data_IF_578878765149
#
_entry.id   IF_578878765149
#
_cell.length_a   1.000
_cell.length_b   1.000
_cell.length_c   1.000
_cell.angle_alpha   90.00
_cell.angle_beta   90.00
_cell.angle_gamma   90.00
#
_symmetry.space_group_name_H-M   'P 1'
#
loop_
_entity.id
_entity.type
_entity.pdbx_description
1 polymer ?
#
# COMPACT_ATOMS: atom_id res chain seq x y z
N UNK A 1 32.63 -17.60 -20.70
CA UNK A 1 32.71 -18.49 -19.30
C UNK A 1 31.70 -19.02 -18.97
N UNK A 2 31.41 -20.42 -18.58
CA UNK A 2 30.90 -21.59 -18.27
C UNK A 2 29.37 -21.36 -17.90
N UNK A 3 28.48 -21.74 -19.13
CA UNK A 3 27.11 -21.45 -18.89
C UNK A 3 26.85 -23.40 -18.53
N UNK A 4 27.21 -23.57 -17.16
CA UNK A 4 26.43 -24.89 -16.78
C UNK A 4 25.51 -24.90 -15.97
N UNK A 5 24.41 -24.41 -16.45
CA UNK A 5 23.04 -24.90 -16.31
C UNK A 5 22.11 -26.13 -16.70
N UNK A 6 22.80 -26.71 -15.26
CA UNK A 6 22.36 -28.19 -15.03
C UNK A 6 20.20 -27.40 -14.98
N UNK A 7 19.60 -28.41 -15.61
CA UNK A 7 18.36 -28.45 -15.49
C UNK A 7 17.63 -28.68 -14.10
N UNK A 8 17.74 -27.49 -13.58
CA UNK A 8 16.93 -28.32 -11.76
C UNK A 8 16.11 -28.83 -12.52
N UNK A 9 15.67 -30.07 -12.16
CA UNK A 9 14.96 -31.22 -11.38
C UNK A 9 14.79 -30.69 -10.20
N UNK A 10 13.29 -29.91 -9.60
CA UNK A 10 13.27 -29.47 -8.04
C UNK A 10 13.02 -30.57 -7.45
N UNK A 11 13.64 -31.45 -7.18
CA UNK A 11 13.73 -32.47 -6.37
C UNK A 11 14.76 -33.36 -6.76
N UNK A 12 15.74 -33.83 -5.17
CA UNK A 12 16.47 -34.57 -5.52
C UNK A 12 16.45 -36.23 -6.39
N UNK A 13 16.89 -36.67 -7.31
CA UNK A 13 16.50 -37.88 -7.74
C UNK A 13 16.71 -38.88 -6.62
N UNK A 14 15.34 -39.89 -6.60
CA UNK A 14 15.61 -40.67 -5.84
C UNK A 14 16.38 -41.79 -6.51
N UNK A 15 17.26 -42.33 -5.35
CA UNK A 15 18.44 -43.28 -5.19
C UNK A 15 18.38 -44.12 -6.43
N UNK A 16 19.18 -43.50 -7.70
CA UNK A 16 19.33 -44.63 -8.38
C UNK A 16 18.77 -43.86 -10.27
N UNK A 17 18.08 -42.70 -10.43
CA UNK A 17 18.39 -41.97 -11.26
C UNK A 17 19.87 -41.48 -11.90
N UNK A 18 19.87 -41.48 -13.46
CA UNK A 18 20.75 -40.98 -14.25
C UNK A 18 21.09 -39.25 -14.09
N UNK A 19 22.01 -38.87 -13.99
CA UNK A 19 22.23 -37.23 -13.95
C UNK A 19 21.45 -36.64 -15.15
N UNK A 20 20.91 -35.35 -14.91
CA UNK A 20 20.19 -34.96 -16.14
C UNK A 20 21.17 -34.52 -16.92
N UNK A 21 21.01 -34.55 -18.64
CA UNK A 21 22.05 -34.32 -19.61
C UNK A 21 22.38 -32.53 -19.86
N UNK A 22 23.73 -32.21 -19.61
CA UNK A 22 23.93 -30.79 -19.83
C UNK A 22 22.99 -30.36 -20.98
N UNK A 23 22.35 -29.01 -20.31
CA UNK A 23 22.08 -28.31 -20.94
C UNK A 23 21.84 -28.13 -22.78
N UNK A 24 23.41 -27.96 -23.11
CA UNK A 24 23.97 -27.66 -24.51
C UNK A 24 23.90 -28.97 -25.49
N UNK A 25 23.78 -30.29 -24.48
CA UNK A 25 23.09 -31.82 -25.24
C UNK A 25 22.17 -31.95 -25.91
N UNK A 26 21.01 -31.17 -24.60
CA UNK A 26 19.85 -31.23 -25.02
C UNK A 26 19.21 -29.82 -26.38
N UNK A 27 20.19 -28.78 -26.08
CA UNK A 27 19.17 -28.18 -26.92
C UNK A 27 20.19 -28.29 -28.29
N UNK A 28 21.42 -29.23 -28.33
CA UNK A 28 21.94 -29.70 -29.71
C UNK A 28 20.91 -30.78 -30.45
N UNK A 29 20.95 -31.80 -29.31
CA UNK A 29 19.40 -33.01 -29.67
C UNK A 29 18.35 -31.79 -30.23
N UNK A 30 17.69 -30.85 -29.58
CA UNK A 30 16.92 -30.57 -30.30
C UNK A 30 16.55 -29.93 -31.51
N UNK A 31 17.85 -28.75 -31.38
CA UNK A 31 17.90 -28.10 -33.06
C UNK A 31 17.97 -29.48 -34.18
N UNK A 32 18.77 -30.45 -33.86
CA UNK A 32 19.14 -31.57 -34.75
C UNK A 32 17.69 -32.43 -35.03
N UNK A 33 16.98 -32.71 -33.90
CA UNK A 33 15.30 -32.92 -34.55
C UNK A 33 14.51 -32.38 -35.10
N UNK A 34 14.83 -30.45 -35.17
CA UNK A 34 13.91 -29.99 -36.29
C UNK A 34 14.66 -30.20 -37.11
N UNK A 35 15.96 -30.37 -37.61
CA UNK A 35 16.47 -30.03 -39.00
C UNK A 35 16.03 -32.09 -39.71
N UNK A 36 15.84 -32.91 -38.84
CA UNK A 36 15.54 -33.69 -39.63
C UNK A 36 14.17 -34.18 -39.41
N UNK A 37 12.99 -33.65 -38.90
CA UNK A 37 11.38 -34.12 -38.64
C UNK A 37 11.23 -32.41 -38.84
N UNK A 38 11.50 -31.62 -39.07
CA UNK A 38 10.89 -30.02 -39.62
C UNK A 38 10.12 -29.77 -38.55
N UNK A 39 10.02 -30.37 -37.20
CA UNK A 39 8.90 -29.98 -35.89
C UNK A 39 10.05 -29.51 -34.85
N UNK A 40 9.36 -28.77 -34.09
CA UNK A 40 9.80 -29.10 -32.96
C UNK A 40 8.72 -29.81 -31.40
N UNK A 41 7.77 -30.34 -31.98
CA UNK A 41 7.15 -31.21 -31.15
C UNK A 41 7.76 -32.70 -31.18
N UNK A 42 8.29 -32.49 -30.37
CA UNK A 42 8.79 -33.74 -29.26
C UNK A 42 7.85 -35.15 -29.13
N UNK A 43 7.16 -35.80 -29.00
CA UNK A 43 6.50 -36.39 -28.42
C UNK A 43 7.14 -37.52 -26.81
N UNK A 44 6.48 -37.08 -25.93
CA UNK A 44 6.86 -37.46 -24.22
C UNK A 44 7.89 -38.70 -24.59
N UNK A 45 8.02 -39.97 -24.93
CA UNK A 45 8.81 -40.91 -25.06
C UNK A 45 9.44 -41.25 -25.83
N UNK A 46 10.36 -39.77 -26.32
CA UNK A 46 11.11 -39.62 -27.35
C UNK A 46 12.72 -39.67 -27.25
N UNK A 47 13.30 -40.71 -27.32
CA UNK A 47 14.75 -40.68 -26.96
C UNK A 47 15.47 -40.53 -28.47
N UNK A 48 16.30 -39.67 -28.40
CA UNK A 48 16.84 -38.91 -29.94
C UNK A 48 18.14 -38.81 -29.86
N UNK A 49 19.49 -38.69 -30.35
CA UNK A 49 20.53 -37.94 -29.81
C UNK A 49 21.61 -38.33 -28.74
N UNK A 50 21.19 -39.18 -27.78
CA UNK A 50 21.45 -39.73 -26.87
C UNK A 50 20.99 -39.30 -25.80
N UNK A 51 19.58 -38.42 -25.59
CA UNK A 51 18.83 -38.35 -24.51
C UNK A 51 17.87 -38.52 -24.62
N UNK A 52 17.25 -38.32 -23.60
CA UNK A 52 15.34 -38.25 -23.60
C UNK A 52 14.93 -36.92 -23.73
N UNK A 53 14.94 -36.61 -25.11
CA UNK A 53 14.71 -35.26 -25.90
C UNK A 53 13.27 -35.10 -24.81
N UNK A 54 11.92 -36.01 -25.54
CA UNK A 54 10.55 -35.85 -25.07
C UNK A 54 10.16 -35.32 -23.60
N UNK A 55 11.09 -36.02 -22.45
CA UNK A 55 10.91 -35.64 -21.28
C UNK A 55 11.71 -34.06 -21.05
N UNK A 56 12.72 -34.33 -21.70
CA UNK A 56 13.38 -32.77 -21.47
C UNK A 56 12.83 -31.37 -22.10
N UNK A 57 12.33 -31.69 -23.00
CA UNK A 57 11.41 -30.72 -23.79
C UNK A 57 9.85 -30.72 -22.97
N UNK A 58 9.70 -31.29 -22.89
CA UNK A 58 8.14 -31.29 -21.53
C UNK A 58 8.48 -30.80 -20.02
N UNK A 59 9.84 -31.21 -19.16
CA UNK A 59 10.10 -30.20 -18.15
C UNK A 59 10.35 -28.76 -18.84
N UNK A 60 11.16 -28.42 -19.66
CA UNK A 60 11.37 -27.54 -20.67
C UNK A 60 10.29 -26.00 -20.25
N UNK A 61 9.19 -27.04 -21.29
CA UNK A 61 8.09 -26.23 -21.73
C UNK A 61 6.57 -25.81 -19.99
N UNK A 62 6.53 -26.95 -19.33
CA UNK A 62 6.71 -26.86 -17.53
C UNK A 62 7.89 -25.93 -17.02
N UNK A 63 8.87 -25.73 -16.61
CA UNK A 63 8.84 -25.01 -16.03
C UNK A 63 9.45 -23.67 -16.61
N UNK A 64 9.03 -23.68 -18.41
CA UNK A 64 9.05 -22.22 -18.85
C UNK A 64 7.48 -21.49 -17.85
N UNK A 65 6.48 -22.20 -17.80
CA UNK A 65 4.87 -21.56 -17.67
C UNK A 65 5.42 -21.52 -16.46
N UNK A 66 6.11 -22.22 -15.07
CA UNK A 66 6.06 -21.71 -13.89
C UNK A 66 7.06 -20.60 -13.76
N UNK A 67 8.08 -20.30 -14.76
CA UNK A 67 9.10 -18.96 -14.26
C UNK A 67 10.42 -19.56 -14.01
N UNK A 68 10.23 -20.93 -13.90
CA UNK A 68 11.55 -21.15 -13.30
C UNK A 68 13.00 -21.30 -14.05
N UNK A 69 12.76 -20.88 -15.58
CA UNK A 69 13.68 -21.25 -16.78
C UNK A 69 14.35 -20.12 -16.23
N UNK A 70 15.55 -19.66 -16.56
CA UNK A 70 16.41 -18.79 -16.93
C UNK A 70 16.24 -18.30 -18.07
N UNK A 71 16.49 -17.08 -18.14
CA UNK A 71 16.33 -16.06 -19.67
C UNK A 71 17.27 -16.49 -20.78
N UNK A 72 18.86 -16.76 -20.58
CA UNK A 72 19.66 -17.38 -21.10
C UNK A 72 18.86 -18.82 -21.73
N UNK A 73 18.62 -19.76 -21.09
CA UNK A 73 17.84 -21.13 -21.57
C UNK A 73 16.59 -20.31 -22.30
N UNK A 74 15.77 -19.38 -22.43
CA UNK A 74 14.52 -19.08 -23.04
C UNK A 74 15.02 -18.69 -24.44
N UNK A 75 15.82 -17.77 -24.28
CA UNK A 75 16.90 -17.39 -25.65
C UNK A 75 17.45 -18.05 -26.26
N UNK A 76 18.32 -19.37 -26.15
CA UNK A 76 18.94 -20.69 -26.83
C UNK A 76 17.58 -21.20 -27.16
N UNK A 77 16.54 -21.38 -26.92
CA UNK A 77 15.30 -22.14 -27.20
C UNK A 77 14.02 -21.62 -28.35
N UNK A 78 14.08 -20.08 -28.04
CA UNK A 78 13.50 -18.98 -29.15
C UNK A 78 14.40 -19.21 -30.42
N UNK A 79 15.44 -19.17 -30.17
CA UNK A 79 16.14 -19.24 -31.23
C UNK A 79 15.94 -20.30 -32.33
N UNK A 80 15.46 -21.36 -31.56
CA UNK A 80 15.11 -22.52 -32.69
C UNK A 80 13.62 -22.72 -33.84
N UNK A 81 14.19 -22.45 -35.26
CA UNK A 81 13.21 -22.17 -35.99
C UNK A 81 12.18 -22.91 -35.39
N UNK A 82 10.69 -22.39 -35.54
CA UNK A 82 9.33 -23.08 -35.38
C UNK A 82 9.24 -23.50 -34.07
N UNK A 83 9.79 -22.72 -32.99
CA UNK A 83 9.90 -22.60 -31.12
C UNK A 83 8.21 -22.33 -31.48
N UNK A 84 7.79 -22.98 -30.02
CA UNK A 84 6.87 -22.57 -29.32
C UNK A 84 6.59 -23.28 -28.16
N UNK A 85 6.09 -22.45 -27.17
CA UNK A 85 5.66 -22.77 -25.86
C UNK A 85 4.33 -23.41 -25.21
N UNK A 86 3.77 -23.40 -26.45
CA UNK A 86 2.54 -24.37 -26.42
C UNK A 86 1.60 -23.36 -25.56
N UNK A 87 0.06 -23.64 -25.54
CA UNK A 87 -1.25 -23.31 -24.61
C UNK A 87 -0.40 -23.21 -23.17
N UNK A 88 -0.62 -21.94 -22.32
CA UNK A 88 -0.29 -22.06 -21.09
C UNK A 88 -1.78 -22.82 -20.29
N UNK A 89 -0.52 -23.62 -19.36
CA UNK A 89 -1.29 -24.58 -18.55
C UNK A 89 -1.85 -23.71 -17.65
N UNK A 90 -3.79 -24.24 -17.14
CA UNK A 90 -4.62 -23.19 -16.17
C UNK A 90 -3.51 -23.13 -14.81
N UNK A 91 -3.54 -21.73 -14.33
CA UNK A 91 -2.67 -21.48 -13.54
C UNK A 91 -1.10 -20.67 -14.08
N UNK A 92 -0.90 -20.84 -15.11
CA UNK A 92 0.66 -20.82 -15.16
C UNK A 92 1.07 -19.34 -15.00
N UNK A 93 2.22 -19.36 -13.99
CA UNK A 93 2.57 -18.11 -13.54
C UNK A 93 2.96 -17.38 -14.61
N UNK A 94 3.53 -17.43 -15.25
CA UNK A 94 3.96 -16.23 -16.88
C UNK A 94 2.87 -15.84 -17.26
N UNK A 95 1.54 -16.58 -17.53
CA UNK A 95 0.20 -15.63 -17.40
C UNK A 95 -0.09 -14.88 -16.75
N UNK A 96 -0.13 -14.90 -15.64
CA UNK A 96 -0.16 -13.94 -14.36
C UNK A 96 0.72 -12.79 -14.49
N UNK A 97 2.60 -13.34 -14.69
CA UNK A 97 3.45 -12.26 -15.09
C UNK A 97 2.62 -11.25 -16.31
N UNK A 98 2.51 -12.18 -17.47
CA UNK A 98 2.21 -11.38 -18.54
C UNK A 98 0.97 -10.11 -18.07
N UNK A 99 -0.28 -10.44 -17.75
CA UNK A 99 -0.92 -10.05 -17.53
C UNK A 99 -0.45 -8.46 -16.14
N UNK A 100 0.35 -9.00 -15.37
CA UNK A 100 0.75 -7.96 -14.46
C UNK A 100 1.71 -7.14 -14.98
N UNK A 101 2.50 -7.23 -16.20
CA UNK A 101 3.06 -6.64 -17.18
C UNK A 101 2.38 -5.70 -18.29
N UNK A 102 1.11 -5.96 -18.24
CA UNK A 102 0.46 -5.00 -19.46
C UNK A 102 -0.81 -4.15 -18.37
N UNK A 103 -0.98 -4.60 -17.25
CA UNK A 103 -1.41 -3.79 -16.16
C UNK A 103 -0.25 -2.44 -15.70
N UNK A 104 0.76 -2.99 -15.13
CA UNK A 104 2.12 -1.96 -15.05
C UNK A 104 2.20 -1.03 -16.17
N UNK A 105 2.40 -1.32 -17.64
CA UNK A 105 2.73 -0.19 -18.28
C UNK A 105 1.38 0.74 -18.68
N UNK A 106 -0.19 0.26 -18.10
CA UNK A 106 -1.04 0.93 -18.51
C UNK A 106 -0.92 2.47 -17.46
N UNK A 107 -0.52 1.73 -16.42
CA UNK A 107 -0.47 3.02 -15.10
C UNK A 107 1.19 4.13 -15.54
N UNK A 108 0.63 5.05 -14.83
CA UNK A 108 1.59 6.72 -15.45
C UNK A 108 1.51 7.03 -13.85
N UNK A 109 2.75 6.70 -13.11
CA UNK A 109 3.23 7.27 -11.56
C UNK A 109 4.26 6.03 -11.27
N UNK A 110 5.11 7.06 -10.85
CA UNK A 110 6.61 6.17 -10.15
C UNK A 110 6.41 4.87 -8.88
N UNK A 111 5.10 5.01 -8.30
CA UNK A 111 4.66 4.06 -7.33
C UNK A 111 3.97 2.65 -8.01
N UNK A 112 3.96 1.64 -7.19
CA UNK A 112 4.03 0.46 -7.10
C UNK A 112 2.15 0.72 -8.24
N UNK A 113 2.07 0.01 -9.38
CA UNK A 113 0.54 -0.23 -10.01
C UNK A 113 -0.01 -0.72 -9.27
N UNK A 114 -1.66 -0.04 -8.84
CA UNK A 114 -2.74 -0.27 -8.43
C UNK A 114 -3.38 -1.76 -9.38
N UNK A 115 -2.79 -2.91 -9.43
CA UNK A 115 -3.33 -3.91 -10.28
C UNK A 115 -4.91 -4.22 -10.27
N UNK A 116 -5.18 -4.27 -11.46
CA UNK A 116 -6.67 -4.32 -11.23
C UNK A 116 -6.69 -6.11 -10.64
N UNK A 117 -7.88 -6.18 -9.61
CA UNK A 117 -8.65 -7.54 -9.42
C UNK A 117 -8.44 -8.18 -9.88
N UNK A 118 -8.84 -8.20 -11.38
CA UNK A 118 -9.11 -9.36 -12.32
C UNK A 118 -8.56 -8.95 -13.42
N UNK A 119 -7.76 -9.98 -14.26
CA UNK A 119 -7.09 -9.59 -15.31
C UNK A 119 -6.84 -10.48 -16.23
N UNK A 120 -7.46 -11.05 -17.03
CA UNK A 120 -6.50 -12.49 -17.80
C UNK A 120 -7.52 -13.38 -17.26
N UNK A 121 -8.50 -13.90 -16.31
CA UNK A 121 -8.66 -15.07 -15.60
C UNK A 121 -7.80 -14.76 -14.29
N UNK A 122 -6.75 -13.99 -13.97
CA UNK A 122 -6.25 -14.25 -12.87
C UNK A 122 -6.68 -13.25 -11.69
N UNK A 123 -6.34 -13.29 -10.35
CA UNK A 123 -6.54 -12.35 -9.42
C UNK A 123 -5.52 -11.29 -9.21
N UNK A 124 -4.71 -10.67 -9.98
CA UNK A 124 -3.51 -10.04 -10.10
C UNK A 124 -3.34 -9.53 -8.65
N UNK A 125 -4.03 -8.78 -7.77
CA UNK A 125 -3.63 -8.38 -6.81
C UNK A 125 -3.56 -9.40 -5.35
N UNK A 126 -3.84 -10.46 -5.36
CA UNK A 126 -3.46 -11.92 -4.69
C UNK A 126 -2.56 -12.22 -5.37
N UNK A 127 -2.50 -12.24 -6.41
CA UNK A 127 -1.08 -13.19 -6.98
C UNK A 127 -0.11 -12.38 -6.84
N UNK A 128 -0.25 -11.22 -7.04
CA UNK A 128 1.21 -10.25 -6.52
C UNK A 128 1.45 -10.36 -5.09
N UNK A 129 0.63 -10.24 -3.97
CA UNK A 129 0.48 -9.98 -2.43
C UNK A 129 1.70 -11.77 -2.33
N UNK A 130 1.19 -12.66 -2.91
CA UNK A 130 1.72 -13.94 -2.94
C UNK A 130 3.13 -14.10 -3.44
N UNK A 131 3.27 -13.13 -4.45
CA UNK A 131 5.23 -13.13 -5.31
C UNK A 131 5.48 -12.22 -3.81
N UNK A 132 4.99 -11.43 -3.41
CA UNK A 132 6.00 -10.52 -2.15
C UNK A 132 6.54 -11.62 -1.00
N UNK A 133 5.22 -12.39 -0.72
CA UNK A 133 5.48 -13.42 0.37
C UNK A 133 6.33 -14.51 0.20
N UNK A 134 6.13 -15.07 -0.88
CA UNK A 134 7.13 -16.03 -1.28
C UNK A 134 8.62 -15.86 -1.46
N UNK A 135 9.06 -14.32 -2.03
CA UNK A 135 9.87 -13.75 -1.67
C UNK A 135 10.95 -13.15 -0.05
N UNK A 136 9.43 -13.27 0.59
CA UNK A 136 9.83 -12.87 1.84
C UNK A 136 11.06 -14.30 2.66
N UNK A 137 9.69 -14.73 2.26
CA UNK A 137 9.77 -16.80 2.36
C UNK A 137 11.10 -17.29 1.97
N UNK A 138 11.87 -16.63 0.90
CA UNK A 138 13.11 -17.64 0.10
C UNK A 138 12.46 -18.75 -0.61
N UNK A 139 11.22 -18.52 -1.26
CA UNK A 139 10.69 -19.19 -1.75
C UNK A 139 10.51 -19.02 -3.73
N UNK A 140 11.04 -17.88 -4.04
CA UNK A 140 11.25 -17.72 -5.59
C UNK A 140 12.60 -18.31 -5.63
N UNK A 141 12.26 -18.84 -7.05
CA UNK A 141 13.65 -19.21 -7.65
C UNK A 141 14.42 -17.92 -8.36
N UNK A 142 15.64 -17.58 -8.36
CA UNK A 142 15.86 -16.42 -9.38
C UNK A 142 16.02 -16.30 -10.69
N UNK A 143 15.44 -17.01 -11.55
CA UNK A 143 14.45 -16.36 -12.25
C UNK A 143 13.09 -16.03 -12.43
N UNK A 144 12.40 -16.05 -11.43
CA UNK A 144 10.82 -15.40 -10.87
C UNK A 144 11.73 -14.41 -10.08
N UNK A 145 12.54 -14.05 -9.58
CA UNK A 145 12.74 -13.17 -9.01
C UNK A 145 13.34 -11.75 -9.98
N UNK A 146 14.01 -12.26 -10.71
CA UNK A 146 14.28 -11.50 -11.99
C UNK A 146 13.32 -10.75 -12.42
N UNK A 147 12.55 -11.55 -13.50
CA UNK A 147 11.26 -11.60 -13.88
C UNK A 147 10.12 -10.19 -13.35
N UNK A 148 9.86 -10.73 -12.21
CA UNK A 148 9.38 -9.80 -11.09
C UNK A 148 10.01 -8.38 -10.95
N UNK A 149 11.11 -8.30 -11.05
CA UNK A 149 12.14 -6.87 -10.83
C UNK A 149 12.23 -6.33 -11.91
N UNK A 150 12.00 -6.77 -13.10
CA UNK A 150 12.10 -6.28 -14.77
C UNK A 150 10.39 -5.68 -14.49
N UNK A 151 9.35 -5.84 -13.84
CA UNK A 151 8.33 -5.24 -13.80
C UNK A 151 7.77 -3.21 -13.63
N UNK A 152 7.76 -2.95 -14.84
CA UNK A 152 7.45 -1.84 -14.27
C UNK A 152 7.17 -1.40 -12.69
N UNK A 153 7.94 -0.37 -12.00
CA UNK A 153 7.31 0.01 -10.67
C UNK A 153 6.88 -0.94 -9.99
N UNK A 154 7.48 -2.21 -9.92
CA UNK A 154 7.32 -3.53 -9.21
C UNK A 154 8.19 -2.99 -7.88
N UNK A 155 7.53 -3.39 -6.29
CA UNK A 155 8.65 -3.52 -5.32
C UNK A 155 7.97 -4.53 -4.65
N UNK A 156 9.34 -4.80 -3.81
CA UNK A 156 9.26 -6.05 -3.18
C UNK A 156 8.47 -5.67 -1.72
N UNK A 157 8.39 -4.33 -1.15
CA UNK A 157 8.11 -4.23 -0.20
C UNK A 157 7.35 -2.87 -0.20
N UNK A 158 5.73 -2.52 -0.56
CA UNK A 158 5.07 -1.39 -0.84
C UNK A 158 5.17 -1.21 0.39
N UNK A 159 5.14 -1.61 1.34
CA UNK A 159 4.36 -1.03 2.63
C UNK A 159 5.38 0.03 3.32
N UNK A 160 7.23 -0.49 3.27
CA UNK A 160 8.06 0.02 3.67
C UNK A 160 7.78 1.43 3.00
N UNK A 161 7.88 0.95 1.28
CA UNK A 161 8.34 2.05 0.30
C UNK A 161 7.07 3.51 0.57
N UNK A 162 5.56 3.30 1.09
CA UNK A 162 4.67 3.78 1.61
C UNK A 162 4.65 4.50 2.63
N UNK A 163 5.78 3.47 3.85
CA UNK A 163 6.31 4.02 4.97
C UNK A 163 7.35 5.34 4.66
N UNK A 164 7.98 5.41 4.02
CA UNK A 164 8.91 6.28 3.57
C UNK A 164 8.55 7.60 2.58
N UNK A 165 7.91 6.94 1.74
CA UNK A 165 7.31 8.41 1.36
C UNK A 165 6.19 9.20 2.27
N UNK A 166 5.59 8.56 2.92
CA UNK A 166 4.47 8.89 3.76
C UNK A 166 5.50 10.01 5.10
N UNK A 167 6.50 9.46 5.06
CA UNK A 167 7.55 10.52 6.19
C UNK A 167 8.11 11.11 5.29
N UNK A 168 8.11 11.22 4.20
CA UNK A 168 8.95 12.52 3.38
C UNK A 168 7.89 13.16 3.04
N UNK A 169 6.62 13.17 3.11
CA UNK A 169 5.47 13.96 2.66
C UNK A 169 4.92 14.66 3.98
N UNK A 170 5.22 13.72 5.06
CA UNK A 170 5.03 14.62 6.33
C UNK A 170 5.75 16.08 6.88
N UNK A 171 7.54 15.33 6.55
CA UNK A 171 7.99 16.31 6.76
C UNK A 171 8.31 17.44 5.91
N UNK A 172 7.61 17.56 4.60
CA UNK A 172 7.55 18.32 3.49
C UNK A 172 6.30 19.32 4.03
N UNK A 173 5.73 18.36 4.25
CA UNK A 173 4.07 19.54 5.13
C UNK A 173 4.79 20.04 6.54
N UNK A 174 5.57 19.68 7.32
CA UNK A 174 5.91 20.53 8.39
C UNK A 174 6.39 21.93 8.08
N UNK A 175 7.62 20.97 7.06
CA UNK A 175 8.77 22.22 6.82
C UNK A 175 7.76 23.79 5.89
N UNK A 176 6.64 23.63 5.35
CA UNK A 176 5.93 24.05 4.61
C UNK A 176 5.42 24.92 5.64
N UNK A 177 5.37 25.00 6.64
CA UNK A 177 4.18 25.73 8.11
C UNK A 177 3.31 24.58 8.25
N UNK A 178 2.90 23.37 7.64
CA UNK A 178 1.65 22.94 8.35
C UNK A 178 2.10 22.22 9.63
N UNK A 179 0.56 22.25 10.44
CA UNK A 179 0.34 21.73 11.79
C UNK A 179 -0.02 20.32 11.30
N UNK A 180 0.72 19.60 12.10
CA UNK A 180 -0.11 18.28 12.63
C UNK A 180 -1.26 18.24 12.57
N UNK A 181 -2.13 19.32 13.44
CA UNK A 181 -3.59 19.18 13.34
C UNK A 181 -4.51 18.90 12.27
N UNK A 182 -3.85 19.81 10.91
CA UNK A 182 -4.64 19.72 9.42
C UNK A 182 -4.62 18.14 8.95
N UNK A 183 -3.85 17.30 9.33
CA UNK A 183 -4.19 16.25 8.92
C UNK A 183 -5.23 15.57 8.81
N UNK A 184 -6.13 16.12 8.20
CA UNK A 184 -7.34 15.42 7.63
C UNK A 184 -7.29 14.49 6.82
N UNK A 185 -8.55 13.37 6.88
CA UNK A 185 -8.31 12.36 5.88
C UNK A 185 -7.74 12.46 4.32
N UNK A 186 -8.14 13.18 4.03
CA UNK A 186 -8.37 13.80 2.81
C UNK A 186 -7.04 14.45 2.05
N UNK A 187 -6.36 14.86 3.16
CA UNK A 187 -5.33 15.34 2.83
C UNK A 187 -4.62 14.97 2.00
N UNK A 188 -3.97 15.52 0.77
CA UNK A 188 -2.85 15.53 -0.14
C UNK A 188 -1.68 15.89 -0.23
N UNK A 189 -0.52 15.59 -0.13
CA UNK A 189 0.56 16.11 -0.52
C UNK A 189 1.30 15.79 -1.70
N UNK A 190 1.77 16.22 -2.32
CA UNK A 190 2.35 15.90 -4.02
C UNK A 190 1.39 14.97 -4.57
N UNK A 191 0.26 14.09 -4.58
CA UNK A 191 -0.33 13.66 -5.03
C UNK A 191 -0.32 12.13 -3.88
N UNK A 192 0.05 12.40 -3.43
CA UNK A 192 0.13 11.25 -1.69
C UNK A 192 -0.86 11.47 -0.83
N UNK A 193 -1.62 10.21 -0.35
CA UNK A 193 -2.85 10.40 0.02
C UNK A 193 -2.24 10.93 1.83
N UNK A 194 -1.57 11.91 2.01
CA UNK A 194 -0.88 12.00 3.93
C UNK A 194 -2.09 11.75 4.44
N UNK A 195 -3.07 12.04 4.92
CA UNK A 195 -4.00 12.07 5.62
C UNK A 195 -4.64 10.81 6.04
N UNK A 196 -4.44 10.03 5.08
CA UNK A 196 -5.05 8.42 5.33
C UNK A 196 -3.52 7.74 5.42
N UNK A 197 -2.71 8.05 5.21
CA UNK A 197 -1.34 7.36 5.74
C UNK A 197 -1.49 8.01 7.16
N UNK A 198 -1.29 8.66 7.77
CA UNK A 198 -1.47 9.55 9.01
C UNK A 198 -2.16 8.46 9.74
N UNK A 199 -3.62 9.07 9.66
CA UNK A 199 -4.42 7.83 10.25
C UNK A 199 -4.21 6.50 10.46
N UNK A 200 -3.70 5.70 9.27
CA UNK A 200 -3.04 4.52 9.40
C UNK A 200 -2.40 4.24 10.05
N UNK A 201 -1.46 5.20 10.88
CA UNK A 201 -0.36 4.87 11.35
C UNK A 201 -0.77 5.09 12.83
N UNK A 202 -2.09 6.23 13.15
CA UNK A 202 -2.75 5.91 14.29
C UNK A 202 -3.18 4.98 14.60
N UNK A 203 -3.81 3.97 13.73
CA UNK A 203 -4.63 2.91 13.76
C UNK A 203 -3.76 1.93 14.37
N UNK A 204 -2.50 1.46 13.58
CA UNK A 204 -1.97 0.46 14.19
C UNK A 204 -0.61 0.50 15.05
N UNK A 205 -0.50 1.96 15.98
CA UNK A 205 -0.01 2.58 16.75
C UNK A 205 -0.88 2.16 17.89
N UNK A 206 -2.34 2.31 17.71
CA UNK A 206 -3.58 1.92 19.09
C UNK A 206 -3.46 0.09 19.09
N UNK A 207 -3.38 -0.40 17.69
CA UNK A 207 -3.78 -1.83 17.48
C UNK A 207 -2.39 -2.34 18.87
N UNK A 208 -1.11 -1.72 18.68
CA UNK A 208 0.42 -2.04 19.04
C UNK A 208 0.89 -2.89 18.08
N UNK A 209 0.21 -2.47 16.75
CA UNK A 209 1.02 -3.86 15.29
C UNK A 209 2.06 -2.80 14.61
N UNK A 210 2.42 -1.05 14.88
CA UNK A 210 3.00 -0.51 14.22
C UNK A 210 4.59 -0.36 15.33
N UNK A 211 5.50 -1.51 14.56
CA UNK A 211 6.86 -1.48 15.20
C UNK A 211 7.61 -0.72 16.22
N UNK A 212 8.38 -0.94 17.30
CA UNK A 212 8.96 0.15 18.34
C UNK A 212 9.50 1.33 17.27
N UNK A 213 10.60 0.64 16.14
CA UNK A 213 11.28 1.44 15.57
C UNK A 213 10.34 2.38 14.46
N UNK A 214 9.23 2.19 14.32
CA UNK A 214 8.39 2.73 13.11
C UNK A 214 8.00 3.69 14.69
N UNK A 215 7.68 3.51 15.64
CA UNK A 215 7.07 4.60 16.78
C UNK A 215 8.24 5.38 17.22
N UNK A 216 9.59 5.08 17.49
CA UNK A 216 10.66 6.17 17.82
C UNK A 216 10.96 6.80 16.21
N UNK A 217 10.86 6.58 15.26
CA UNK A 217 10.85 7.83 14.00
C UNK A 217 9.68 8.53 14.20
N UNK A 218 8.58 8.36 14.26
CA UNK A 218 7.56 9.33 14.48
C UNK A 218 7.36 10.20 15.51
N UNK A 219 8.01 9.86 16.82
CA UNK A 219 8.03 10.55 17.88
C UNK A 219 9.22 11.56 17.80
N UNK A 220 10.49 10.87 17.43
CA UNK A 220 11.32 11.82 17.30
C UNK A 220 11.10 12.79 16.32
N UNK A 221 10.72 12.88 14.97
CA UNK A 221 10.39 13.91 14.21
C UNK A 221 9.24 14.90 14.69
N UNK A 222 8.00 14.18 15.75
CA UNK A 222 6.98 14.95 15.72
C UNK A 222 6.63 15.01 17.21
N UNK A 223 7.43 14.98 18.11
CA UNK A 223 7.25 14.59 19.89
C UNK A 223 6.42 13.73 19.75
N UNK A 224 5.54 13.60 21.09
CA UNK A 224 4.63 12.60 21.53
C UNK A 224 3.74 12.65 20.47
N UNK A 225 3.42 13.34 19.49
CA UNK A 225 2.58 13.18 18.82
C UNK A 225 2.09 12.17 17.43
N UNK A 226 2.81 10.91 17.51
CA UNK A 226 2.85 9.53 16.86
C UNK A 226 1.28 8.76 17.52
N UNK A 227 0.80 9.67 18.33
CA UNK A 227 -0.21 9.32 19.18
C UNK A 227 -1.57 10.71 19.45
N UNK A 228 -1.58 11.92 18.90
CA UNK A 228 -2.58 12.95 20.07
C UNK A 228 -3.85 12.22 19.73
N UNK A 229 -4.12 12.56 20.74
CA UNK A 229 -5.36 11.58 21.07
C UNK A 229 -6.37 12.86 20.33
N UNK A 230 -7.28 11.85 19.62
CA UNK A 230 -8.50 12.85 18.96
C UNK A 230 -9.26 13.41 19.36
N UNK A 231 -8.96 14.13 20.99
CA UNK A 231 -9.75 14.79 21.52
C UNK A 231 -9.27 15.99 21.28
N UNK A 232 -7.64 15.95 21.33
CA UNK A 232 -6.30 17.28 21.29
C UNK A 232 -6.51 17.84 19.88
N UNK A 233 -6.63 16.97 18.60
CA UNK A 233 -6.81 17.27 17.58
C UNK A 233 -8.28 18.19 17.13
N UNK A 234 -9.31 18.10 17.80
CA UNK A 234 -10.52 18.83 17.71
C UNK A 234 -10.43 19.54 18.56
N UNK A 235 -9.67 20.03 19.74
CA UNK A 235 -9.62 20.65 20.61
C UNK A 235 -9.27 22.18 19.75
N UNK A 236 -7.80 21.44 19.57
CA UNK A 236 -7.23 22.64 18.17
C UNK A 236 -7.91 23.29 17.26
N UNK A 237 -8.51 22.23 16.22
CA UNK A 237 -9.53 23.01 15.51
C UNK A 237 -10.90 23.64 15.48
N UNK A 238 -10.96 23.52 17.03
CA UNK A 238 -12.26 24.19 17.54
C UNK A 238 -11.82 25.56 18.26
N UNK A 239 -10.29 25.63 18.45
CA UNK A 239 -9.51 27.28 19.43
C UNK A 239 -9.45 27.63 17.76
N UNK A 240 -8.83 27.48 16.56
CA UNK A 240 -8.67 27.98 15.56
C UNK A 240 -9.75 28.57 14.81
N UNK A 241 -10.84 27.62 15.22
CA UNK A 241 -12.34 28.04 14.78
C UNK A 241 -13.12 29.38 15.45
N UNK A 242 -12.57 29.47 16.39
CA UNK A 242 -12.80 30.36 17.66
C UNK A 242 -11.46 31.64 17.51
N UNK A 243 -10.60 31.84 16.67
CA UNK A 243 -9.80 32.70 16.26
C UNK A 243 -10.23 33.12 14.71
N UNK A 244 -10.90 32.51 14.03
CA UNK A 244 -10.97 33.01 13.08
C UNK A 244 -13.01 33.82 13.26
N UNK A 245 -13.57 32.73 14.15
CA UNK A 245 -15.52 33.45 14.21
C UNK A 245 -15.43 34.11 15.41
N UNK A 246 -14.68 34.25 16.17
CA UNK A 246 -14.78 34.80 17.34
C UNK A 246 -15.79 33.81 18.39
N UNK A 247 -16.02 33.30 18.22
CA UNK A 247 -16.39 32.03 18.84
C UNK A 247 -16.63 30.37 18.57
N UNK A 248 -17.24 29.52 20.24
CA UNK A 248 -17.34 28.17 19.76
C UNK A 248 -18.46 27.47 19.17
N UNK A 249 -18.95 27.42 18.35
CA UNK A 249 -20.26 27.76 18.04
C UNK A 249 -20.43 27.20 16.36
N UNK A 250 -19.59 26.66 16.04
CA UNK A 250 -19.84 25.15 14.79
C UNK A 250 -21.05 24.89 14.52
N UNK A 251 -21.92 25.52 12.97
CA UNK A 251 -23.03 24.85 12.42
C UNK A 251 -22.73 23.46 12.82
N UNK A 252 -23.44 22.29 12.89
CA UNK A 252 -23.72 20.85 13.11
C UNK A 252 -22.80 20.67 11.68
N UNK A 253 -22.73 20.72 10.62
CA UNK A 253 -22.25 20.08 9.26
C UNK A 253 -21.22 20.97 8.89
N UNK A 254 -20.35 22.01 9.89
CA UNK A 254 -19.58 22.59 9.62
C UNK A 254 -18.09 21.96 9.81
N UNK A 255 -17.55 21.56 8.40
CA UNK A 255 -15.85 21.49 8.11
C UNK A 255 -15.21 22.66 8.07
N UNK A 256 -14.14 22.41 8.79
CA UNK A 256 -12.62 23.35 9.13
C UNK A 256 -11.79 22.64 8.68
N UNK A 257 -11.18 22.78 7.77
CA UNK A 257 -9.82 22.25 7.47
C UNK A 257 -10.16 20.74 7.16
N UNK A 258 -11.14 20.02 6.52
CA UNK A 258 -11.62 19.01 6.30
C UNK A 258 -11.78 18.30 7.37
N UNK A 259 -11.83 18.47 8.64
CA UNK A 259 -11.92 18.27 9.72
C UNK A 259 -13.69 18.45 10.03
N UNK A 260 -14.42 17.77 10.63
CA UNK A 260 -15.84 17.75 10.76
C UNK A 260 -16.28 18.28 12.49
N UNK A 261 -15.85 19.27 12.25
CA UNK A 261 -15.61 20.35 13.44
C UNK A 261 -17.26 20.61 14.44
N UNK A 262 -17.92 20.63 13.68
CA UNK A 262 -19.41 20.47 13.99
C UNK A 262 -19.98 18.90 14.55
N UNK A 263 -19.57 17.81 13.76
CA UNK A 263 -20.09 16.65 14.57
C UNK A 263 -18.55 16.73 16.02
N UNK A 264 -18.12 16.57 15.72
CA UNK A 264 -16.89 16.65 17.37
C UNK A 264 -17.58 17.13 17.94
N UNK A 265 -18.09 18.59 17.96
CA UNK A 265 -18.45 19.24 18.99
C UNK A 265 -19.92 18.48 19.71
N UNK A 266 -20.96 18.23 18.76
CA UNK A 266 -22.16 17.18 19.39
C UNK A 266 -21.72 16.09 19.55
N UNK A 267 -20.53 15.38 19.67
CA UNK A 267 -20.13 14.30 20.61
C UNK A 267 -19.55 14.89 21.71
N UNK A 268 -18.81 15.87 21.67
CA UNK A 268 -18.00 15.98 23.06
C UNK A 268 -19.54 16.52 24.58
N UNK A 269 -20.24 17.46 23.76
CA UNK A 269 -21.44 17.55 24.21
C UNK A 269 -22.65 16.47 24.95
N UNK A 270 -22.63 15.25 24.00
CA UNK A 270 -23.23 13.98 24.21
C UNK A 270 -22.38 13.71 25.17
N UNK A 271 -20.85 13.38 25.31
CA UNK A 271 -20.48 12.62 25.86
C UNK A 271 -20.46 13.53 27.81
N UNK A 272 -20.48 14.83 27.92
CA UNK A 272 -20.57 15.51 29.07
C UNK A 272 -21.35 15.21 29.56
N UNK A 273 -23.15 15.04 28.80
CA UNK A 273 -24.14 14.43 29.20
C UNK A 273 -24.30 13.35 29.62
N UNK A 274 -23.56 12.40 29.66
CA UNK A 274 -23.36 10.84 29.93
C UNK A 274 -22.19 10.85 30.96
N UNK A 275 -21.77 12.06 31.86
CA UNK A 275 -20.74 11.54 32.62
C UNK A 275 -19.46 10.94 31.73
N UNK A 276 -19.25 10.82 30.48
CA UNK A 276 -17.97 9.97 30.24
C UNK A 276 -16.91 11.10 29.64
N UNK A 277 -16.91 12.54 30.39
CA UNK A 277 -15.86 13.69 29.51
C UNK A 277 -15.04 13.65 31.19
N UNK A 278 -14.11 13.47 30.78
CA UNK A 278 -12.62 13.74 31.96
C UNK A 278 -12.99 15.35 32.59
N UNK A 279 -13.14 15.87 33.50
CA UNK A 279 -12.71 17.14 34.14
C UNK A 279 -11.56 18.11 33.56
N UNK A 280 -10.61 17.81 32.96
CA UNK A 280 -9.38 19.19 32.26
C UNK A 280 -10.12 19.07 31.19
N UNK A 281 -10.74 17.95 29.99
CA UNK A 281 -11.22 18.62 28.78
C UNK A 281 -12.81 19.32 28.95
N UNK A 282 -13.50 19.14 29.93
CA UNK A 282 -14.39 19.86 30.37
C UNK A 282 -13.64 21.64 30.87
N UNK A 283 -13.03 21.85 31.39
CA UNK A 283 -12.29 22.53 31.37
C UNK A 283 -11.84 23.17 30.97
N UNK A 284 -11.03 22.64 29.15
CA UNK A 284 -10.47 23.33 28.34
C UNK A 284 -11.41 23.79 27.31
N UNK A 285 -12.87 23.17 27.55
CA UNK A 285 -13.85 23.55 26.37
C UNK A 285 -14.88 25.03 27.01
N UNK A 286 -14.89 24.61 28.69
CA UNK A 286 -15.73 25.92 29.44
C UNK A 286 -14.98 27.17 28.89
N UNK A 287 -13.19 26.83 29.11
CA UNK A 287 -12.60 28.44 28.49
C UNK A 287 -12.53 28.93 27.11
N UNK A 288 -13.35 27.88 26.22
CA UNK A 288 -13.46 28.74 24.68
C UNK A 288 -14.66 29.74 24.30
N UNK A 289 -14.23 31.16 24.17
CA UNK A 289 -15.43 32.09 23.77
C UNK A 289 -16.80 31.57 23.48
N UNK A 290 -17.90 31.84 24.05
CA UNK A 290 -19.03 31.30 23.79
C UNK A 290 -19.17 30.36 24.02
N UNK A 291 -18.43 29.02 24.11
CA UNK A 291 -18.61 27.63 23.92
C UNK A 291 -20.26 27.49 25.21
N UNK A 292 -20.57 26.74 24.64
CA UNK A 292 -22.14 25.93 25.49
C UNK A 292 -22.23 24.58 25.28
N UNK A 293 -22.62 23.82 26.22
CA UNK A 293 -22.64 23.09 26.77
C UNK A 293 -24.30 22.54 26.06
N UNK A 294 -25.49 23.40 25.86
CA UNK A 294 -26.75 23.23 25.49
C UNK A 294 -27.21 24.35 25.10
N UNK A 295 -27.07 24.73 23.29
CA UNK A 295 -27.39 26.14 22.72
C UNK A 295 -28.66 25.67 22.08
N UNK A 296 -29.48 25.01 22.85
CA UNK A 296 -31.02 24.27 22.29
C UNK A 296 -32.31 25.34 23.41
N UNK A 297 -31.98 25.49 24.31
CA UNK A 297 -32.53 26.02 25.82
C UNK A 297 -32.61 27.59 26.07
N UNK A 298 -33.00 27.74 25.74
CA UNK A 298 -33.17 29.49 25.21
C UNK A 298 -32.88 30.28 26.68
N UNK A 299 -31.73 30.81 27.02
CA UNK A 299 -31.04 31.76 27.49
C UNK A 299 -31.82 32.84 27.18
N UNK A 300 -33.26 33.38 27.62
CA UNK A 300 -33.58 34.87 27.50
C UNK A 300 -32.17 35.50 27.84
N UNK A 301 -31.75 36.63 27.72
CA UNK A 301 -30.68 37.52 28.08
C UNK A 301 -31.34 38.12 29.61
N UNK A 302 -31.47 38.06 30.62
CA UNK A 302 -31.72 38.86 31.73
C UNK A 302 -32.32 40.71 31.28
N UNK A 303 -33.56 41.04 31.55
CA UNK A 303 -33.99 42.09 31.09
C UNK A 303 -33.29 43.44 31.43
N UNK A 304 -32.58 44.25 30.19
CA UNK A 304 -32.32 45.46 30.51
C UNK A 304 -32.67 46.13 31.66
N UNK A 305 -31.72 46.34 33.10
CA UNK A 305 -32.45 47.23 34.17
C UNK A 305 -32.72 48.58 33.80
N UNK A 306 -33.53 48.92 33.45
CA UNK A 306 -33.75 50.55 32.80
C UNK A 306 -33.32 51.65 33.63
N UNK A 307 -32.48 52.49 32.47
CA UNK A 307 -31.59 53.51 33.36
C UNK A 307 -32.73 54.43 33.84
N UNK A 308 -31.93 54.86 34.79
CA UNK A 308 -32.60 55.49 35.69
C UNK A 308 -32.93 57.09 35.34
N UNK A 309 -33.03 58.01 34.72
CA UNK A 309 -33.28 59.39 34.25
C UNK A 309 -32.33 60.37 35.40
N UNK A 310 -31.45 60.79 35.10
CA UNK A 310 -30.55 61.72 35.81
C UNK A 310 -31.40 62.95 36.23
N UNK A 311 -31.70 63.08 37.22
CA UNK A 311 -32.38 64.07 38.25
C UNK A 311 -31.20 65.62 37.77
N UNK A 312 -31.49 66.36 36.83
CA UNK A 312 -30.72 67.48 36.88
C UNK A 312 -30.91 68.35 38.07
N UNK A 313 -30.49 68.33 39.69
CA UNK A 313 -30.97 69.31 40.09
C UNK A 313 -30.27 71.09 40.10
N UNK A 314 -30.96 71.58 39.55
CA UNK A 314 -30.50 72.83 39.48
C UNK A 314 -30.73 73.15 41.09
N UNK A 315 -29.84 74.19 41.38
CA UNK A 315 -29.51 75.31 42.25
C UNK A 315 -28.63 76.46 42.67
N UNK A 316 -29.23 77.42 43.09
CA UNK A 316 -28.64 78.80 43.77
C UNK A 316 -27.70 79.28 42.26
#
# INVERSE_FOLDING_TARGET
MNTTGTLCCAHPPASGEAQPAPWAVVLAALRRYEQHRHSVDVPPRTRAYGVALGRCISALRANYWNGHLDPDIIADVEAVPGWHWGDPPPGAWRTALRSATAAARRHRGGATPPYPRRAGGVDLQAWCARQRADYAAGLLSPAQIDALSALPGWDWDPDEHRWRQGLTMLVEFVDSGGDLAMLHRDLRVNGFALGRWWQRCHEDCRAGVLSAERRAVLAALFADNCCPDPWSVGYLVLQRFCDAQGHARPRQNAVVDGFRLGWWVTVQRRQRRRGALNAERIHLLDALPGWQWNPGRGTRPPPAHPRRPQVISRAG
#
